data_IF_025743497849
#
_entry.id   IF_025743497849
#
_cell.length_a   1.000
_cell.length_b   1.000
_cell.length_c   1.000
_cell.angle_alpha   90.00
_cell.angle_beta   90.00
_cell.angle_gamma   90.00
#
_symmetry.space_group_name_H-M   'P 1'
#
loop_
_entity.id
_entity.type
_entity.pdbx_description
1 polymer ?
#
# COMPACT_ATOMS: atom_id res chain seq x y z
N UNK A 1 -15.55 -0.68 -33.02
CA UNK A 1 -15.86 -2.32 -33.16
C UNK A 1 -15.79 -2.91 -31.98
N UNK A 2 -14.72 -2.29 -31.18
CA UNK A 2 -14.33 -3.67 -30.09
C UNK A 2 -15.05 -3.43 -28.93
N UNK A 3 -16.11 -2.72 -28.41
CA UNK A 3 -16.42 -1.92 -27.64
C UNK A 3 -17.65 -2.54 -27.34
N UNK A 4 -18.16 -3.56 -28.18
CA UNK A 4 -19.99 -4.09 -28.22
C UNK A 4 -20.19 -5.38 -27.52
N UNK A 5 -19.01 -5.70 -27.84
CA UNK A 5 -18.91 -7.38 -27.47
C UNK A 5 -18.79 -7.46 -25.70
N UNK A 6 -17.83 -6.93 -25.29
CA UNK A 6 -17.06 -6.76 -23.36
C UNK A 6 -18.22 -6.29 -22.18
N UNK A 7 -19.32 -5.78 -23.22
CA UNK A 7 -20.77 -5.41 -22.17
C UNK A 7 -21.50 -6.20 -21.78
N UNK A 8 -21.65 -7.50 -22.45
CA UNK A 8 -22.47 -8.99 -22.36
C UNK A 8 -22.19 -9.33 -21.07
N UNK A 9 -21.03 -9.15 -21.00
CA UNK A 9 -20.13 -10.29 -19.87
C UNK A 9 -20.20 -9.64 -18.06
N UNK A 10 -21.07 -8.32 -17.88
CA UNK A 10 -20.87 -7.70 -16.52
C UNK A 10 -21.93 -8.88 -15.50
N UNK A 11 -21.88 -9.46 -15.02
CA UNK A 11 -22.75 -10.13 -14.23
C UNK A 11 -22.18 -10.36 -12.86
N UNK A 12 -23.10 -9.87 -11.49
CA UNK A 12 -22.85 -10.64 -10.16
C UNK A 12 -21.80 -10.75 -9.98
N UNK A 13 -20.73 -10.33 -8.74
CA UNK A 13 -20.29 -11.26 -8.03
C UNK A 13 -20.57 -11.33 -6.29
N UNK A 14 -20.97 -12.46 -5.78
CA UNK A 14 -21.39 -12.38 -4.97
C UNK A 14 -20.08 -12.94 -3.57
N UNK A 15 -19.94 -12.33 -2.56
CA UNK A 15 -18.32 -12.09 -2.04
C UNK A 15 -18.73 -13.48 -0.86
N UNK A 16 -17.97 -14.27 -0.52
CA UNK A 16 -18.05 -15.22 0.49
C UNK A 16 -17.06 -14.64 1.64
N UNK A 17 -17.42 -14.01 3.00
CA UNK A 17 -16.54 -13.35 3.92
C UNK A 17 -15.95 -14.20 4.67
N UNK A 18 -15.02 -14.35 5.09
CA UNK A 18 -14.31 -15.19 6.06
C UNK A 18 -14.09 -14.77 7.53
N UNK A 19 -14.84 -14.91 8.48
CA UNK A 19 -14.71 -14.31 9.95
C UNK A 19 -13.42 -15.62 10.80
N UNK A 20 -12.61 -14.54 11.24
CA UNK A 20 -11.98 -15.50 12.73
C UNK A 20 -12.39 -14.21 14.40
N UNK A 21 -12.15 -14.89 14.77
CA UNK A 21 -12.43 -14.58 16.04
C UNK A 21 -11.33 -13.62 16.41
N UNK A 22 -11.45 -12.29 17.35
CA UNK A 22 -10.32 -12.14 18.50
C UNK A 22 -10.19 -12.22 19.32
N UNK A 23 -8.49 -12.29 20.32
CA UNK A 23 -8.50 -12.85 21.35
C UNK A 23 -8.41 -11.60 21.98
N UNK A 24 -9.07 -10.92 23.06
CA UNK A 24 -9.32 -10.01 23.83
C UNK A 24 -8.17 -10.09 24.85
N UNK A 25 -7.00 -8.74 24.64
CA UNK A 25 -5.52 -8.47 25.40
C UNK A 25 -6.06 -7.05 26.27
N UNK A 26 -5.89 -7.78 27.31
CA UNK A 26 -6.00 -6.36 28.83
C UNK A 26 -5.47 -5.17 27.98
N UNK A 27 -6.22 -3.76 27.96
CA UNK A 27 -6.56 -2.97 27.78
C UNK A 27 -5.35 -2.09 28.58
N UNK A 28 -4.16 -1.40 28.05
CA UNK A 28 -2.90 -1.11 28.47
C UNK A 28 -3.09 0.68 28.66
N UNK A 29 -4.15 1.04 28.60
CA UNK A 29 -4.50 2.83 28.36
C UNK A 29 -6.08 3.73 28.71
N UNK A 30 -6.25 4.54 29.64
CA UNK A 30 -7.64 4.49 29.66
C UNK A 30 -8.51 5.40 29.52
N UNK A 31 -7.14 5.98 28.06
CA UNK A 31 -7.97 7.33 27.10
C UNK A 31 -8.22 6.50 25.86
N UNK A 32 -7.85 5.24 25.85
CA UNK A 32 -8.07 4.18 24.48
C UNK A 32 -8.89 3.02 24.67
N UNK A 33 -10.15 3.10 24.54
CA UNK A 33 -11.64 2.15 24.66
C UNK A 33 -10.88 1.50 23.36
N UNK A 34 -11.57 -0.08 23.66
CA UNK A 34 -12.06 -0.77 22.98
C UNK A 34 -12.97 -0.17 21.35
N UNK A 35 -13.61 0.54 21.22
CA UNK A 35 -14.36 1.67 20.38
C UNK A 35 -13.47 2.51 19.53
N UNK A 36 -12.30 2.95 20.12
CA UNK A 36 -11.14 3.23 19.52
C UNK A 36 -10.51 3.04 18.14
N UNK A 37 -10.91 3.48 17.36
CA UNK A 37 -9.76 2.85 16.13
C UNK A 37 -8.73 2.70 15.82
N UNK A 38 -8.12 3.44 17.28
CA UNK A 38 -6.64 3.49 17.19
C UNK A 38 -6.02 2.05 18.30
N UNK A 39 -7.42 1.51 18.57
CA UNK A 39 -7.38 0.59 19.42
C UNK A 39 -6.08 -0.92 19.33
N UNK A 40 -6.57 -1.41 18.10
CA UNK A 40 -5.42 -2.48 17.81
C UNK A 40 -3.99 -2.08 17.90
N UNK A 41 -3.77 -0.76 16.86
CA UNK A 41 -2.24 -0.47 16.44
C UNK A 41 -1.72 -0.02 18.16
N UNK A 42 -2.17 1.16 18.53
CA UNK A 42 -1.93 1.25 20.07
C UNK A 42 -1.49 0.20 21.20
N UNK A 43 -2.44 -1.05 21.29
CA UNK A 43 -2.10 -2.03 22.34
C UNK A 43 -1.18 -2.89 22.18
N UNK A 44 -1.24 -2.84 20.53
CA UNK A 44 0.17 -4.08 19.45
C UNK A 44 1.60 -3.42 19.28
N UNK A 45 1.31 -1.96 19.71
CA UNK A 45 2.71 -1.12 19.78
C UNK A 45 3.12 -1.29 20.73
N UNK A 46 2.23 -0.90 22.16
CA UNK A 46 2.61 -1.15 23.56
C UNK A 46 3.18 -2.22 23.95
N UNK A 47 1.74 -3.24 23.58
CA UNK A 47 3.00 -4.58 24.13
C UNK A 47 4.29 -5.05 23.39
N UNK A 48 4.50 -4.71 22.19
CA UNK A 48 5.94 -4.71 21.23
C UNK A 48 6.75 -3.75 22.19
N UNK A 49 6.46 -2.32 23.22
CA UNK A 49 7.16 -2.24 24.19
C UNK A 49 8.14 -1.08 22.69
N UNK A 50 7.64 -0.69 21.65
CA UNK A 50 7.73 0.62 21.02
C UNK A 50 7.00 1.44 21.31
N UNK A 51 5.72 2.13 21.55
CA UNK A 51 5.62 2.84 22.44
C UNK A 51 5.18 2.93 23.84
N UNK A 52 5.23 3.75 24.47
CA UNK A 52 5.12 3.78 25.81
C UNK A 52 3.79 5.04 26.21
N UNK A 53 2.78 5.17 27.60
CA UNK A 53 2.00 5.77 27.58
C UNK A 53 3.09 6.79 28.46
N UNK A 54 1.68 7.49 29.23
CA UNK A 54 2.07 8.49 30.25
C UNK A 54 1.98 8.31 31.50
N UNK A 55 2.78 8.71 32.40
CA UNK A 55 2.29 8.06 33.91
C UNK A 55 1.33 8.01 34.66
N UNK A 56 0.46 9.13 33.97
CA UNK A 56 -0.76 9.09 34.34
C UNK A 56 -1.77 8.16 33.63
N UNK A 57 -1.17 6.65 33.31
CA UNK A 57 -1.84 5.78 32.64
C UNK A 57 -2.63 6.14 31.08
N UNK A 58 -2.56 7.54 30.66
CA UNK A 58 -3.07 7.63 29.24
C UNK A 58 -1.84 7.19 28.10
N UNK A 59 -2.40 7.11 26.72
CA UNK A 59 -1.49 7.44 25.64
C UNK A 59 -1.66 8.84 25.13
N UNK A 60 -2.56 9.46 24.53
CA UNK A 60 -2.94 11.05 24.69
C UNK A 60 -3.17 10.84 23.13
N UNK A 61 -3.71 9.89 22.28
CA UNK A 61 -3.91 9.70 20.93
C UNK A 61 -4.28 10.69 19.91
N UNK A 62 -4.93 11.87 20.52
CA UNK A 62 -5.04 13.40 19.52
C UNK A 62 -3.95 14.01 19.73
N UNK A 63 -2.87 14.04 20.74
CA UNK A 63 -1.68 15.44 21.20
C UNK A 63 -0.67 15.32 19.36
N UNK A 64 -0.55 16.11 19.12
CA UNK A 64 0.42 16.13 18.21
C UNK A 64 1.98 15.41 18.23
N UNK A 65 2.40 15.18 17.03
CA UNK A 65 3.89 14.19 17.45
C UNK A 65 5.15 15.07 17.05
N UNK A 66 5.77 15.83 17.61
CA UNK A 66 7.43 16.59 16.91
C UNK A 66 7.96 15.90 16.07
N UNK A 67 8.72 16.08 15.47
CA UNK A 67 9.98 15.23 14.53
C UNK A 67 10.64 14.45 15.24
N UNK A 68 11.16 14.86 16.38
CA UNK A 68 12.17 13.38 16.97
C UNK A 68 11.37 12.23 17.71
N UNK A 69 10.26 13.02 18.04
CA UNK A 69 9.55 12.26 18.56
C UNK A 69 9.26 10.54 17.50
N UNK A 70 8.23 11.15 16.26
CA UNK A 70 8.47 11.10 15.65
C UNK A 70 9.31 9.52 15.19
N UNK A 71 10.87 10.18 14.92
CA UNK A 71 11.98 9.43 14.65
C UNK A 71 12.20 8.43 15.88
N UNK A 72 11.84 8.33 16.64
CA UNK A 72 11.79 7.48 18.32
C UNK A 72 10.88 6.50 17.62
N UNK A 73 9.72 6.60 17.35
CA UNK A 73 9.09 6.01 17.01
C UNK A 73 9.20 4.58 15.98
N UNK A 74 9.52 5.72 15.16
CA UNK A 74 9.67 4.82 13.57
C UNK A 74 11.07 3.75 14.04
N UNK A 75 11.97 4.06 14.69
CA UNK A 75 13.19 3.70 14.60
C UNK A 75 13.23 2.72 16.03
N UNK A 76 12.13 2.38 17.03
CA UNK A 76 11.86 1.73 17.51
C UNK A 76 10.85 0.56 17.14
N UNK A 77 10.17 0.78 16.11
CA UNK A 77 9.22 0.54 15.45
C UNK A 77 9.90 -1.02 14.15
N UNK A 78 10.94 0.12 13.91
CA UNK A 78 11.80 -0.65 12.94
C UNK A 78 12.63 -1.16 13.35
N UNK A 79 13.17 -1.78 14.41
CA UNK A 79 14.13 -2.54 15.05
C UNK A 79 15.55 -1.87 15.13
N UNK A 80 15.76 -0.45 14.51
CA UNK A 80 17.06 -0.09 14.44
C UNK A 80 17.87 0.58 15.66
N UNK A 81 18.69 0.12 16.15
CA UNK A 81 19.38 0.73 16.82
C UNK A 81 20.40 1.83 16.99
N UNK A 82 20.18 2.77 17.49
CA UNK A 82 20.61 4.36 17.36
C UNK A 82 22.56 4.27 17.75
N UNK A 83 22.92 5.13 16.54
CA UNK A 83 24.20 5.37 16.76
C UNK A 83 25.36 6.52 17.59
N UNK A 84 26.08 6.57 18.17
CA UNK A 84 26.84 7.67 18.59
C UNK A 84 27.43 9.00 17.77
N UNK A 85 27.51 8.67 16.70
CA UNK A 85 27.57 9.27 16.07
C UNK A 85 27.62 10.72 15.43
N UNK A 86 28.30 11.71 15.35
CA UNK A 86 28.36 13.22 15.26
C UNK A 86 27.51 13.19 14.11
N UNK A 87 27.05 14.74 14.18
CA UNK A 87 25.91 15.07 12.99
C UNK A 87 25.76 16.40 12.58
N UNK A 88 25.29 16.51 11.64
CA UNK A 88 25.64 17.68 10.44
C UNK A 88 24.33 19.04 10.55
N UNK A 89 23.71 18.68 12.03
CA UNK A 89 22.43 19.65 11.60
C UNK A 89 22.44 20.88 13.06
N UNK A 90 22.88 21.61 12.33
CA UNK A 90 22.93 23.11 13.52
C UNK A 90 22.42 22.87 14.64
N UNK A 91 21.34 22.85 14.54
CA UNK A 91 19.85 22.72 15.36
C UNK A 91 19.85 21.36 16.22
N UNK A 92 20.84 20.67 16.63
CA UNK A 92 21.04 19.31 17.09
C UNK A 92 22.45 19.24 17.63
N UNK A 93 22.22 19.57 19.26
CA UNK A 93 23.51 19.38 19.85
C UNK A 93 23.36 18.29 20.27
N UNK A 94 24.41 17.83 20.74
CA UNK A 94 24.89 16.12 20.51
C UNK A 94 24.78 15.55 21.95
N UNK A 95 24.29 16.60 23.06
CA UNK A 95 24.18 16.00 24.21
C UNK A 95 22.55 16.13 24.50
N UNK A 96 21.57 15.95 23.37
CA UNK A 96 20.46 16.29 24.02
C UNK A 96 19.88 14.48 23.72
N UNK A 97 19.14 14.61 24.65
CA UNK A 97 18.18 12.95 24.80
C UNK A 97 18.17 12.53 23.26
N UNK A 98 17.62 13.35 22.01
CA UNK A 98 17.14 12.92 20.69
C UNK A 98 18.22 13.09 19.31
N UNK A 99 19.81 13.56 19.89
CA UNK A 99 20.60 13.18 19.43
C UNK A 99 21.07 12.09 18.06
N UNK A 100 20.87 10.63 18.91
CA UNK A 100 21.50 9.51 18.16
C UNK A 100 19.84 9.20 17.53
N UNK A 101 18.98 9.73 17.83
CA UNK A 101 17.78 9.34 16.92
C UNK A 101 18.15 9.95 15.50
N UNK A 102 18.15 11.59 15.50
CA UNK A 102 18.31 11.94 14.71
C UNK A 102 19.46 11.67 13.87
N UNK A 103 20.54 11.24 13.98
CA UNK A 103 21.52 10.90 13.23
C UNK A 103 21.83 10.00 13.04
N UNK A 104 21.48 9.00 13.06
CA UNK A 104 20.95 7.42 12.99
C UNK A 104 19.76 7.63 11.42
N UNK A 105 18.84 8.25 11.85
CA UNK A 105 17.57 8.57 10.44
C UNK A 105 18.49 9.36 9.44
N UNK A 106 19.55 10.63 9.69
CA UNK A 106 20.41 11.30 8.59
C UNK A 106 21.35 10.28 8.24
N UNK A 107 22.39 9.17 8.81
CA UNK A 107 22.66 8.11 8.06
C UNK A 107 21.99 7.40 7.12
N UNK A 108 21.03 7.03 7.58
CA UNK A 108 19.59 5.99 6.44
C UNK A 108 19.66 6.81 5.89
N UNK A 109 19.42 8.13 5.01
CA UNK A 109 18.82 9.03 4.25
C UNK A 109 17.23 9.14 4.76
N UNK A 110 16.95 8.73 5.90
CA UNK A 110 15.06 9.03 6.39
C UNK A 110 14.92 10.94 6.67
N UNK A 111 16.21 11.46 7.22
CA UNK A 111 15.82 12.76 7.06
C UNK A 111 17.17 13.61 6.19
N UNK A 112 16.82 14.92 5.83
CA UNK A 112 17.89 15.40 4.80
C UNK A 112 17.72 16.65 5.56
N UNK A 113 17.08 17.34 6.33
CA UNK A 113 17.30 18.69 6.84
C UNK A 113 15.92 19.56 6.47
N UNK A 114 15.90 20.85 6.46
CA UNK A 114 15.05 21.25 5.57
C UNK A 114 15.86 22.51 4.60
N UNK A 115 14.91 22.36 3.60
CA UNK A 115 15.59 22.96 1.92
C UNK A 115 15.91 24.08 2.12
N UNK A 116 15.52 25.28 3.14
CA UNK A 116 15.82 26.10 3.19
C UNK A 116 17.19 26.96 4.17
N UNK A 117 16.85 26.09 5.04
CA UNK A 117 17.98 26.05 6.59
C UNK A 117 19.00 25.45 6.61
N UNK A 118 18.95 24.02 6.35
CA UNK A 118 19.52 23.19 6.04
C UNK A 118 19.26 22.41 7.90
N UNK A 119 18.69 23.08 8.62
CA UNK A 119 17.90 22.50 9.83
C UNK A 119 17.18 21.47 10.33
N UNK A 120 17.15 20.64 11.30
CA UNK A 120 16.22 19.60 11.47
C UNK A 120 14.88 19.77 11.78
N UNK A 121 14.78 20.97 12.88
CA UNK A 121 13.45 21.25 13.39
C UNK A 121 12.52 20.46 14.28
N UNK A 122 13.82 20.18 15.28
CA UNK A 122 13.50 18.95 16.32
C UNK A 122 12.06 19.14 16.89
N UNK A 123 11.33 20.07 17.30
CA UNK A 123 10.24 20.79 18.27
C UNK A 123 8.85 21.07 17.10
N UNK A 124 9.44 20.76 16.25
CA UNK A 124 8.14 21.05 15.26
C UNK A 124 7.37 20.11 14.48
N UNK A 125 6.04 20.14 14.87
CA UNK A 125 5.23 18.86 14.35
C UNK A 125 5.15 17.97 13.31
N UNK A 126 5.81 17.06 13.14
CA UNK A 126 5.79 16.53 11.63
C UNK A 126 4.59 16.62 11.11
N UNK A 127 4.43 16.65 9.63
CA UNK A 127 3.17 16.67 8.95
C UNK A 127 3.60 14.90 8.18
N UNK A 128 2.17 15.00 7.83
CA UNK A 128 2.07 13.21 6.94
C UNK A 128 3.04 12.74 6.33
N UNK A 129 3.33 13.62 4.90
CA UNK A 129 4.22 13.19 4.14
C UNK A 129 5.71 13.20 4.75
N UNK A 130 6.12 14.03 5.54
CA UNK A 130 7.48 13.65 6.39
C UNK A 130 7.76 12.52 7.17
N UNK A 131 6.56 11.91 7.95
CA UNK A 131 6.26 10.76 8.64
C UNK A 131 6.91 9.38 7.75
N UNK A 132 5.84 9.23 6.97
CA UNK A 132 5.63 8.60 5.84
C UNK A 132 7.03 8.24 5.04
N UNK A 133 7.65 9.28 4.85
CA UNK A 133 8.66 9.29 3.86
C UNK A 133 10.13 8.66 5.30
N UNK A 134 10.21 8.82 6.31
CA UNK A 134 10.95 8.49 7.14
C UNK A 134 10.49 7.68 7.71
N UNK A 135 9.42 6.65 7.92
CA UNK A 135 8.91 5.71 8.26
C UNK A 135 9.11 4.56 7.04
N UNK A 136 8.73 4.42 5.75
CA UNK A 136 9.27 3.97 4.73
C UNK A 136 10.41 3.39 4.61
N UNK A 137 11.11 4.62 4.67
CA UNK A 137 12.79 4.29 4.65
C UNK A 137 13.37 3.88 5.94
N UNK A 138 13.07 4.01 6.63
CA UNK A 138 13.32 3.53 8.14
C UNK A 138 13.21 1.63 7.87
N UNK A 139 11.61 1.19 7.57
CA UNK A 139 11.01 -0.44 6.87
C UNK A 139 12.38 -0.68 5.77
N UNK A 140 13.01 -0.02 5.26
CA UNK A 140 13.93 -0.66 4.13
C UNK A 140 12.58 -0.61 2.57
N UNK A 141 11.86 0.18 2.81
CA UNK A 141 11.14 0.26 1.02
C UNK A 141 11.65 0.70 0.35
N UNK A 142 11.99 -0.30 -0.80
CA UNK A 142 12.11 0.48 -1.78
C UNK A 142 11.32 1.75 -3.17
N UNK A 143 11.13 2.71 -2.43
CA UNK A 143 9.68 3.77 -2.94
C UNK A 143 10.32 4.04 -4.37
N UNK A 144 11.78 3.83 -4.75
CA UNK A 144 12.32 4.28 -6.27
C UNK A 144 12.03 3.11 -7.37
N UNK A 145 11.24 1.79 -7.01
CA UNK A 145 10.36 0.75 -7.90
C UNK A 145 9.14 1.32 -8.16
N UNK A 146 8.31 2.32 -7.16
CA UNK A 146 6.75 2.74 -7.92
C UNK A 146 6.59 4.09 -8.29
N UNK A 147 6.78 3.63 -9.69
CA UNK A 147 6.63 4.43 -10.52
C UNK A 147 5.56 5.37 -10.94
N UNK A 148 4.42 5.37 -10.26
CA UNK A 148 2.97 6.00 -10.42
C UNK A 148 3.53 7.30 -9.26
N UNK A 149 3.90 8.79 -10.43
CA UNK A 149 3.85 9.93 -10.11
C UNK A 149 2.62 11.06 -10.84
N UNK A 150 1.22 10.22 -11.10
CA UNK A 150 0.72 11.20 -11.72
C UNK A 150 -0.46 11.13 -10.71
N UNK A 151 -1.16 11.73 -10.41
CA UNK A 151 -2.90 11.67 -9.98
C UNK A 151 -2.80 11.29 -8.76
N UNK A 152 -1.76 11.47 -8.01
CA UNK A 152 -2.14 10.09 -6.31
C UNK A 152 -3.06 10.70 -5.57
N UNK A 153 -3.34 12.17 -5.79
CA UNK A 153 -4.90 12.65 -4.97
C UNK A 153 -5.42 13.55 -5.06
N UNK A 154 -6.05 14.38 -5.12
CA UNK A 154 -6.74 15.28 -5.46
C UNK A 154 -6.10 16.90 -4.76
N UNK A 155 -5.45 16.55 -3.75
CA UNK A 155 -4.77 17.78 -2.97
C UNK A 155 -2.85 17.16 -3.05
N UNK A 156 -2.65 16.33 -3.59
CA UNK A 156 -1.41 16.22 -3.96
C UNK A 156 -0.35 16.60 -5.62
N UNK A 157 0.26 17.94 -5.47
CA UNK A 157 0.69 18.12 -7.06
C UNK A 157 1.77 16.83 -7.22
N UNK A 158 1.46 16.75 -8.98
CA UNK A 158 2.62 15.58 -9.14
C UNK A 158 4.33 15.98 -9.31
N UNK A 159 4.73 17.16 -8.71
CA UNK A 159 5.88 17.69 -8.70
C UNK A 159 6.34 17.62 -7.48
N UNK A 160 5.45 17.34 -6.44
CA UNK A 160 5.74 17.26 -5.19
C UNK A 160 6.76 16.38 -4.41
N UNK A 161 7.97 16.66 -3.77
CA UNK A 161 8.73 15.53 -3.37
C UNK A 161 8.21 14.60 -2.56
N UNK A 162 7.53 14.45 -1.96
CA UNK A 162 6.79 13.61 -1.24
C UNK A 162 5.91 12.64 -2.10
N UNK A 163 5.76 12.87 -3.69
CA UNK A 163 4.74 11.76 -3.93
C UNK A 163 5.20 10.72 -4.38
N UNK A 164 6.65 9.95 -4.36
CA UNK A 164 6.97 8.91 -4.48
C UNK A 164 6.58 8.28 -3.24
N UNK A 165 6.33 9.15 -2.00
CA UNK A 165 6.02 7.92 -0.55
C UNK A 165 4.60 7.98 -0.40
N UNK A 166 4.36 8.83 -0.98
CA UNK A 166 1.89 8.85 -1.12
C UNK A 166 1.75 7.95 -2.34
N UNK A 167 2.24 7.62 -3.22
CA UNK A 167 2.07 7.28 -4.08
C UNK A 167 2.43 5.33 -3.45
N UNK A 168 3.65 5.14 -3.00
CA UNK A 168 3.90 3.49 -2.31
C UNK A 168 3.42 3.38 -1.29
N UNK A 169 2.84 4.58 -0.05
CA UNK A 169 2.31 4.80 0.70
C UNK A 169 0.64 4.03 0.75
N UNK A 170 0.23 4.29 -0.67
CA UNK A 170 -1.01 4.07 -0.79
C UNK A 170 -0.92 2.40 -1.34
N UNK A 171 -0.42 2.25 -2.21
CA UNK A 171 0.06 0.80 -2.80
C UNK A 171 0.67 -0.16 -1.57
N UNK A 172 0.81 0.11 -0.51
CA UNK A 172 0.99 -1.10 0.71
C UNK A 172 -0.67 -0.58 1.66
N UNK A 173 -1.10 0.25 1.26
CA UNK A 173 -2.63 0.51 1.76
C UNK A 173 -2.66 0.94 3.72
N UNK A 174 -1.35 1.73 3.17
CA UNK A 174 -0.96 2.14 5.05
C UNK A 174 -1.37 3.31 5.43
N UNK A 175 -1.98 4.30 3.48
CA UNK A 175 -2.66 5.82 3.75
C UNK A 175 -3.63 5.14 2.98
N UNK A 176 -4.80 6.23 3.05
CA UNK A 176 -5.62 5.96 2.04
C UNK A 176 -6.81 7.20 2.08
N UNK A 177 -6.96 7.95 0.91
CA UNK A 177 -7.59 8.96 0.80
C UNK A 177 -9.16 8.93 1.23
N UNK A 178 -9.47 10.45 1.53
CA UNK A 178 -10.71 10.69 1.71
C UNK A 178 -12.16 10.26 0.81
N UNK A 179 -13.02 10.39 1.22
CA UNK A 179 -14.39 10.46 -0.04
C UNK A 179 -13.62 11.71 -1.06
N UNK A 180 -13.55 12.42 -0.86
CA UNK A 180 -13.13 13.87 -2.10
C UNK A 180 -11.01 13.25 -2.56
N UNK A 181 -11.03 11.96 -2.49
CA UNK A 181 -9.71 11.80 -3.01
C UNK A 181 -8.63 12.72 -2.16
N UNK A 182 -9.01 12.95 -1.21
CA UNK A 182 -7.79 13.78 -0.29
C UNK A 182 -6.84 12.71 -0.01
N UNK A 183 -5.44 13.31 0.51
CA UNK A 183 -4.44 12.42 1.74
C UNK A 183 -3.89 13.06 2.69
N UNK A 184 -4.49 14.55 2.11
CA UNK A 184 -4.11 15.97 3.41
C UNK A 184 -2.26 15.47 3.71
N UNK A 185 -0.82 15.66 2.56
CA UNK A 185 -0.08 15.10 2.71
C UNK A 185 0.96 16.34 3.69
N UNK A 186 0.25 17.45 3.72
CA UNK A 186 1.21 18.50 4.96
C UNK A 186 0.13 18.68 5.99
N UNK A 187 -0.82 18.21 6.62
CA UNK A 187 -1.46 17.71 7.34
C UNK A 187 -0.63 17.04 8.90
N UNK A 188 -0.30 18.04 9.61
CA UNK A 188 -0.08 17.40 11.35
C UNK A 188 -0.19 16.21 11.46
N UNK A 189 0.12 15.19 11.87
CA UNK A 189 -0.11 13.84 12.70
C UNK A 189 -0.56 13.94 14.25
N UNK A 190 -1.66 13.80 14.34
CA UNK A 190 -1.47 12.52 15.92
C UNK A 190 -0.39 11.59 16.58
N UNK A 191 -0.33 11.49 17.45
CA UNK A 191 0.10 10.06 18.10
C UNK A 191 -0.89 8.80 17.74
N UNK A 192 -1.75 8.98 17.69
CA UNK A 192 -2.79 7.36 17.46
C UNK A 192 -2.48 7.52 15.70
N UNK A 193 -2.53 8.83 14.59
CA UNK A 193 -2.15 8.51 13.57
C UNK A 193 -0.86 8.11 13.33
N UNK A 194 0.07 8.21 13.42
CA UNK A 194 1.58 8.09 13.84
C UNK A 194 1.48 6.40 14.43
N UNK A 195 1.10 5.91 15.54
CA UNK A 195 0.38 4.59 15.85
C UNK A 195 0.09 3.42 14.69
N UNK A 196 -1.05 3.83 14.18
CA UNK A 196 -1.74 3.91 12.98
C UNK A 196 -0.81 3.31 11.61
N UNK A 197 -0.22 4.04 11.27
CA UNK A 197 0.56 3.76 9.92
C UNK A 197 1.55 3.07 10.49
N UNK A 198 2.36 2.93 11.98
CA UNK A 198 3.72 2.03 12.10
C UNK A 198 3.08 0.55 12.48
N UNK A 199 1.77 0.55 12.75
CA UNK A 199 1.51 -0.70 13.03
C UNK A 199 1.02 -1.25 11.56
N UNK A 200 0.40 -0.80 10.84
CA UNK A 200 0.36 -0.87 9.47
C UNK A 200 1.97 -1.79 8.82
N UNK A 201 2.65 -0.39 8.51
CA UNK A 201 4.22 -1.19 8.47
C UNK A 201 4.70 -2.25 9.19
N UNK A 202 4.43 -2.71 10.67
CA UNK A 202 4.96 -3.99 11.05
C UNK A 202 4.05 -5.21 10.74
N UNK A 203 2.85 -4.83 10.52
CA UNK A 203 1.96 -6.25 10.18
C UNK A 203 2.26 -6.53 8.45
N UNK A 204 2.97 -5.50 7.75
CA UNK A 204 3.37 -5.75 5.95
C UNK A 204 4.94 -6.39 6.57
N UNK A 205 5.62 -6.02 7.32
CA UNK A 205 6.71 -7.02 7.79
C UNK A 205 6.73 -7.87 8.27
N UNK A 206 5.62 -8.25 8.66
CA UNK A 206 5.46 -9.69 9.56
C UNK A 206 4.71 -10.64 8.49
N UNK A 207 4.22 -10.01 7.81
CA UNK A 207 3.64 -10.99 7.03
C UNK A 207 1.74 -11.29 7.41
N UNK A 208 1.48 -10.27 8.60
CA UNK A 208 -0.12 -10.43 9.15
C UNK A 208 -0.97 -9.82 8.00
N UNK A 209 -0.79 -9.46 6.57
CA UNK A 209 -1.43 -9.20 5.78
C UNK A 209 -1.94 -9.46 4.23
N UNK A 210 -1.78 -10.94 4.59
CA UNK A 210 -2.03 -11.97 3.35
C UNK A 210 -3.42 -12.00 2.80
N UNK A 211 -4.27 -11.81 3.87
CA UNK A 211 -5.80 -11.53 3.71
C UNK A 211 -6.21 -10.25 3.37
N UNK A 212 -5.47 -9.45 3.64
CA UNK A 212 -6.21 -7.37 3.59
C UNK A 212 -5.55 -7.97 1.98
N UNK A 213 -4.55 -8.12 1.55
CA UNK A 213 -3.73 -8.11 0.36
C UNK A 213 -4.79 -9.17 -0.98
N UNK A 214 -4.97 -9.98 -0.45
CA UNK A 214 -6.08 -10.96 -1.16
C UNK A 214 -6.94 -10.12 -0.98
N UNK A 215 -8.11 -9.69 -0.26
CA UNK A 215 -9.07 -8.64 -0.74
C UNK A 215 -8.84 -7.86 -1.52
N UNK A 216 -7.84 -6.82 -1.76
CA UNK A 216 -7.84 -5.53 -2.04
C UNK A 216 -7.19 -6.12 -3.34
N UNK A 217 -6.95 -7.28 -3.55
CA UNK A 217 -6.17 -7.83 -5.24
C UNK A 217 -7.49 -8.44 -5.41
N UNK A 218 -8.39 -8.84 -5.07
CA UNK A 218 -9.87 -9.32 -5.85
C UNK A 218 -10.56 -7.74 -6.28
N UNK A 219 -10.89 -6.90 -5.13
CA UNK A 219 -11.51 -5.59 -5.45
C UNK A 219 -10.78 -4.60 -6.39
N UNK A 220 -10.00 -4.99 -6.57
CA UNK A 220 -9.14 -4.26 -7.81
C UNK A 220 -8.65 -5.29 -9.01
N UNK A 221 -9.30 -6.51 -9.05
CA UNK A 221 -9.63 -6.93 -10.19
C UNK A 221 -10.87 -7.09 -11.11
N UNK A 222 -12.01 -6.70 -9.98
CA UNK A 222 -13.40 -6.28 -9.99
C UNK A 222 -13.40 -5.39 -10.47
N UNK A 223 -12.83 -3.83 -9.99
CA UNK A 223 -12.65 -3.19 -10.80
C UNK A 223 -12.07 -3.04 -12.19
N UNK A 224 -11.31 -3.27 -12.43
CA UNK A 224 -10.36 -3.63 -14.02
C UNK A 224 -11.81 -4.19 -14.67
N UNK A 225 -12.51 -5.33 -14.65
CA UNK A 225 -13.14 -6.01 -15.40
C UNK A 225 -14.41 -5.03 -15.36
N UNK A 226 -15.07 -4.06 -14.75
CA UNK A 226 -15.86 -2.55 -14.97
C UNK A 226 -15.47 -2.04 -15.24
N UNK A 227 -14.07 -1.58 -15.54
CA UNK A 227 -13.97 -0.66 -16.20
C UNK A 227 -13.18 -0.63 -17.93
N UNK A 228 -13.10 -2.38 -18.44
CA UNK A 228 -13.09 -2.56 -19.20
C UNK A 228 -14.48 -2.51 -20.22
N UNK A 229 -16.04 -2.94 -19.38
CA UNK A 229 -16.82 -2.87 -19.97
C UNK A 229 -17.34 -1.76 -19.80
N UNK A 230 -16.69 -0.55 -19.41
CA UNK A 230 -17.03 0.87 -19.67
C UNK A 230 -16.25 1.60 -20.93
N UNK A 231 -15.51 0.49 -21.49
CA UNK A 231 -14.54 0.95 -22.68
C UNK A 231 -13.05 1.56 -21.89
N UNK A 232 -13.06 1.89 -20.56
CA UNK A 232 -12.50 2.56 -19.92
C UNK A 232 -11.21 1.97 -19.66
N UNK A 233 -10.21 1.66 -20.37
CA UNK A 233 -9.03 1.42 -20.54
C UNK A 233 -7.74 1.92 -19.85
N UNK A 234 -7.84 3.04 -19.68
CA UNK A 234 -6.75 3.91 -18.68
C UNK A 234 -7.39 3.53 -17.24
N UNK A 235 -7.94 3.57 -16.74
CA UNK A 235 -8.64 3.35 -15.29
C UNK A 235 -8.79 2.06 -14.87
N UNK A 236 -8.40 0.92 -16.07
CA UNK A 236 -8.19 -0.41 -15.80
C UNK A 236 -6.96 -0.64 -15.67
N UNK A 237 -6.22 0.13 -16.32
CA UNK A 237 -4.47 -0.27 -16.66
C UNK A 237 -4.28 0.17 -15.05
N UNK A 238 -4.69 0.99 -14.48
CA UNK A 238 -4.32 1.84 -13.03
C UNK A 238 -4.99 0.58 -11.84
N UNK A 239 -6.28 0.11 -11.88
CA UNK A 239 -6.89 -0.82 -11.32
C UNK A 239 -5.58 -1.90 -11.56
N UNK A 240 -5.35 -2.51 -12.62
CA UNK A 240 -4.72 -3.72 -12.59
C UNK A 240 -3.43 -3.73 -11.98
N UNK A 241 -2.84 -2.32 -12.20
CA UNK A 241 -1.33 -2.09 -11.36
C UNK A 241 -1.08 -2.43 -9.73
N UNK A 242 -2.52 -1.66 -9.43
CA UNK A 242 -2.51 -1.94 -8.54
C UNK A 242 -2.89 -3.68 -7.53
N UNK A 243 -3.78 -4.28 -8.35
CA UNK A 243 -3.66 -5.75 -8.28
C UNK A 243 -2.45 -6.22 -8.38
N UNK A 244 -1.98 -6.02 -9.29
CA UNK A 244 -0.85 -6.56 -9.38
C UNK A 244 0.26 -6.44 -7.92
N UNK A 245 0.68 -5.21 -7.52
CA UNK A 245 1.44 -5.03 -6.01
C UNK A 245 0.47 -5.59 -5.40
N UNK A 246 -0.66 -5.41 -4.97
CA UNK A 246 -1.19 -6.05 -3.45
C UNK A 246 -0.93 -7.97 -4.27
N UNK A 247 -1.20 -8.26 -4.65
CA UNK A 247 -0.88 -9.74 -5.04
C UNK A 247 0.42 -10.47 -5.00
N UNK A 248 1.75 -9.93 -5.11
CA UNK A 248 3.07 -9.50 -4.86
C UNK A 248 2.93 -9.34 -3.54
N UNK A 249 2.69 -8.39 -2.94
CA UNK A 249 2.87 -8.25 -1.12
C UNK A 249 1.92 -9.33 -0.38
N UNK A 250 1.00 -9.84 -0.58
CA UNK A 250 0.32 -11.27 -0.53
C UNK A 250 1.64 -12.12 -1.02
N UNK A 251 2.29 -12.51 -2.03
CA UNK A 251 3.12 -13.70 -2.02
C UNK A 251 4.45 -13.12 -0.89
N UNK A 252 4.77 -12.55 -1.21
CA UNK A 252 5.99 -12.10 0.18
C UNK A 252 5.61 -12.47 1.25
N UNK A 253 4.20 -12.02 1.71
CA UNK A 253 3.63 -12.47 3.21
C UNK A 253 3.11 -13.65 3.25
N UNK A 254 2.95 -14.14 2.66
CA UNK A 254 3.17 -16.14 2.79
C UNK A 254 3.23 -16.74 1.25
N UNK A 255 4.46 -16.68 1.28
CA UNK A 255 4.88 -17.57 -0.56
C UNK A 255 4.31 -18.97 -0.49
N UNK A 256 4.17 -19.94 0.20
CA UNK A 256 3.62 -21.01 0.26
C UNK A 256 2.36 -21.55 -0.07
N UNK A 257 1.03 -20.16 0.83
CA UNK A 257 -0.07 -20.39 0.73
C UNK A 257 -0.48 -20.50 -0.88
N UNK A 258 -1.65 -21.46 -1.18
CA UNK A 258 -2.19 -21.95 -2.68
C UNK A 258 -2.54 -20.49 -2.75
N UNK A 259 -3.60 -20.04 -2.44
CA UNK A 259 -4.46 -19.06 -2.92
C UNK A 259 -3.86 -17.82 -3.15
N UNK A 260 -2.35 -17.60 -2.55
CA UNK A 260 -1.98 -16.41 -2.98
C UNK A 260 -0.99 -16.63 -3.88
N UNK A 261 -0.13 -18.06 -4.48
CA UNK A 261 0.20 -17.90 -5.67
C UNK A 261 -0.79 -17.80 -6.89
N UNK A 262 -2.02 -18.38 -6.54
CA UNK A 262 -3.61 -17.86 -7.66
C UNK A 262 -3.52 -16.83 -7.73
N UNK A 263 -3.87 -16.46 -6.47
CA UNK A 263 -4.35 -14.73 -6.67
C UNK A 263 -3.59 -14.10 -7.51
N UNK A 264 -1.45 -14.33 -7.31
CA UNK A 264 -0.83 -13.48 -7.83
C UNK A 264 -0.81 -13.76 -9.87
N UNK A 265 -1.09 -15.38 -9.99
CA UNK A 265 -1.51 -15.15 -10.94
C UNK A 265 -2.35 -14.93 -12.04
N UNK A 266 -3.62 -14.33 -11.50
CA UNK A 266 -4.91 -13.88 -11.68
C UNK A 266 -4.33 -12.61 -12.10
N UNK A 267 -3.76 -11.62 -10.83
CA UNK A 267 -2.98 -10.40 -11.41
C UNK A 267 -2.82 -10.60 -12.42
N UNK A 268 -1.79 -11.47 -12.94
CA UNK A 268 -0.85 -11.21 -13.83
C UNK A 268 -1.52 -11.39 -15.14
N UNK A 269 -2.29 -12.46 -15.16
CA UNK A 269 -3.41 -13.15 -16.14
C UNK A 269 -4.59 -11.52 -16.42
N UNK A 270 -4.80 -10.25 -15.97
CA UNK A 270 -5.66 -9.95 -15.99
C UNK A 270 -4.50 -8.45 -16.38
N UNK A 271 -3.48 -8.29 -16.04
CA UNK A 271 -2.80 -7.24 -16.75
C UNK A 271 -2.33 -7.43 -18.26
N UNK A 272 -1.78 -9.00 -18.30
CA UNK A 272 -1.54 -9.15 -19.96
C UNK A 272 -3.33 -9.21 -20.62
N UNK A 273 -4.24 -9.37 -19.98
CA UNK A 273 -5.87 -8.86 -20.95
C UNK A 273 -6.29 -7.73 -20.79
N UNK A 274 -5.59 -6.37 -20.28
CA UNK A 274 -5.39 -5.01 -20.40
C UNK A 274 -4.52 -4.75 -21.58
N UNK A 275 -3.50 -5.16 -21.45
CA UNK A 275 -3.04 -5.13 -22.56
C UNK A 275 -3.11 -5.92 -23.87
N UNK A 276 -3.48 -6.22 -24.04
CA UNK A 276 -4.12 -6.91 -25.48
C UNK A 276 -5.27 -6.41 -25.78
N UNK A 277 -6.14 -5.44 -24.82
CA UNK A 277 -6.93 -4.77 -24.97
C UNK A 277 -6.31 -3.41 -25.66
N UNK A 278 -5.84 -2.75 -25.20
CA UNK A 278 -4.84 -1.79 -25.69
C UNK A 278 -4.30 -1.63 -27.44
N UNK A 279 -3.64 -3.31 -27.15
CA UNK A 279 -3.17 -3.45 -28.49
C UNK A 279 -4.50 -3.69 -29.57
N UNK A 280 -5.61 -4.22 -29.58
CA UNK A 280 -6.75 -4.09 -29.83
C UNK A 280 -7.04 -2.63 -30.40
N UNK A 281 -6.90 -1.67 -29.44
CA UNK A 281 -7.98 -0.61 -29.96
C UNK A 281 -6.62 0.10 -31.04
N UNK A 282 -5.10 0.01 -30.94
CA UNK A 282 -4.52 0.38 -31.74
C UNK A 282 -4.38 -0.48 -32.76
N UNK A 283 -4.90 -1.21 -33.11
CA UNK A 283 -4.96 -2.16 -34.64
C UNK A 283 -3.83 -2.91 -34.71
N UNK A 284 -2.97 -3.67 -33.63
CA UNK A 284 -1.99 -4.10 -33.67
C UNK A 284 -2.48 -5.96 -32.94
N UNK A 285 -2.36 -6.15 -34.02
CA UNK A 285 -3.33 -7.50 -33.92
C UNK A 285 -2.45 -8.99 -33.43
N UNK A 286 -1.04 -8.79 -33.55
CA UNK A 286 -0.39 -9.86 -33.59
C UNK A 286 0.44 -9.70 -32.20
N UNK A 287 0.35 -8.35 -31.51
CA UNK A 287 0.87 -8.02 -30.19
C UNK A 287 -0.56 -8.82 -28.94
N UNK A 288 -1.93 -8.32 -29.78
CA UNK A 288 -3.27 -8.63 -28.70
C UNK A 288 -2.95 -9.98 -29.02
N UNK A 289 -2.43 -10.80 -30.02
CA UNK A 289 -2.83 -12.17 -30.20
C UNK A 289 -2.04 -12.62 -29.08
N UNK A 290 -0.90 -12.13 -28.84
CA UNK A 290 0.63 -12.42 -27.94
C UNK A 290 -0.11 -12.56 -26.21
N UNK A 291 -0.70 -11.51 -26.38
CA UNK A 291 -1.00 -10.74 -24.47
C UNK A 291 -2.21 -11.92 -24.06
N UNK A 292 -2.94 -11.82 -25.40
CA UNK A 292 -4.32 -12.79 -24.86
C UNK A 292 -4.31 -14.05 -24.67
N UNK A 293 -3.31 -14.64 -25.23
CA UNK A 293 -3.19 -16.18 -24.92
C UNK A 293 -1.91 -16.07 -24.07
N UNK A 294 -0.88 -14.96 -22.94
CA UNK A 294 -0.32 -15.03 -22.00
C UNK A 294 -1.55 -14.39 -20.73
N UNK A 295 -2.66 -13.82 -21.35
CA UNK A 295 -3.62 -14.31 -20.38
C UNK A 295 -4.59 -15.12 -20.09
N UNK A 296 -4.47 -16.30 -20.84
CA UNK A 296 -4.87 -17.50 -20.42
C UNK A 296 -4.36 -18.70 -19.81
N UNK A 297 -2.85 -18.49 -20.07
CA UNK A 297 -1.62 -19.12 -19.51
C UNK A 297 -2.06 -19.00 -18.00
N UNK A 298 -1.73 -17.89 -17.89
CA UNK A 298 -1.26 -16.87 -16.57
C UNK A 298 -3.01 -17.77 -15.51
N UNK A 299 -4.55 -17.38 -16.61
CA UNK A 299 -5.69 -17.92 -15.56
C UNK A 299 -5.53 -19.70 -15.51
N UNK A 300 -4.90 -20.11 -16.37
CA UNK A 300 -4.45 -22.07 -15.95
C UNK A 300 -3.71 -21.84 -15.28
N UNK A 301 -2.26 -21.61 -14.58
CA UNK A 301 -1.26 -21.49 -13.93
C UNK A 301 -2.37 -21.68 -12.23
N UNK A 302 -2.88 -20.07 -12.29
CA UNK A 302 -3.27 -20.01 -11.38
C UNK A 302 -4.62 -21.32 -10.84
N UNK A 303 -5.14 -22.00 -11.62
CA UNK A 303 -6.00 -23.23 -10.91
C UNK A 303 -4.77 -24.18 -10.55
N UNK A 304 -4.05 -24.52 -10.82
CA UNK A 304 -2.75 -25.33 -10.44
C UNK A 304 -2.64 -25.06 -9.08
N UNK A 305 -2.60 -23.81 -8.47
CA UNK A 305 -2.60 -23.51 -7.07
C UNK A 305 -3.47 -23.33 -6.56
N UNK A 306 -4.85 -22.79 -7.25
CA UNK A 306 -5.97 -22.77 -6.12
C UNK A 306 -7.19 -22.64 -6.86
N UNK A 307 -8.16 -23.84 -6.72
CA UNK A 307 -9.43 -24.05 -7.28
C UNK A 307 -10.44 -22.96 -7.27
N UNK A 308 -10.24 -22.11 -5.70
CA UNK A 308 -11.06 -21.01 -5.59
C UNK A 308 -10.70 -19.94 -6.64
N UNK A 309 -10.23 -19.60 -7.51
CA UNK A 309 -9.68 -18.55 -8.20
C UNK A 309 -10.43 -18.88 -10.17
N UNK A 310 -10.91 -19.94 -9.85
CA UNK A 310 -11.70 -20.89 -11.08
C UNK A 310 -12.63 -19.77 -11.48
N UNK A 311 -13.36 -18.74 -10.99
CA UNK A 311 -14.52 -17.95 -11.72
C UNK A 311 -14.12 -16.73 -12.02
N UNK A 312 -12.91 -16.12 -11.61
CA UNK A 312 -11.95 -15.29 -11.93
C UNK A 312 -11.30 -15.32 -13.45
N UNK A 313 -10.43 -16.90 -13.26
CA UNK A 313 -9.88 -17.00 -14.09
C UNK A 313 -10.70 -17.50 -15.53
N UNK A 314 -11.99 -18.17 -15.62
CA UNK A 314 -13.02 -18.21 -16.40
C UNK A 314 -13.57 -16.66 -17.34
N UNK A 315 -13.25 -15.74 -16.29
CA UNK A 315 -13.76 -14.55 -17.03
C UNK A 315 -12.74 -14.06 -17.72
N UNK A 316 -11.40 -14.26 -17.38
CA UNK A 316 -10.13 -14.09 -18.18
C UNK A 316 -10.12 -14.56 -19.67
N UNK A 317 -10.26 -16.00 -19.47
CA UNK A 317 -10.68 -16.49 -20.48
C UNK A 317 -11.54 -15.90 -21.69
N UNK A 318 -12.72 -15.98 -21.05
CA UNK A 318 -14.02 -15.30 -21.48
C UNK A 318 -13.36 -14.19 -22.87
N UNK A 319 -12.81 -13.02 -21.64
CA UNK A 319 -12.34 -11.64 -22.30
C UNK A 319 -11.49 -12.03 -23.53
N UNK A 320 -10.47 -12.96 -23.27
CA UNK A 320 -9.22 -12.92 -24.48
C UNK A 320 -9.59 -13.61 -25.45
N UNK A 321 -10.56 -14.73 -25.01
CA UNK A 321 -11.29 -15.41 -26.48
C UNK A 321 -12.20 -14.92 -27.09
N UNK A 322 -13.10 -13.46 -26.68
CA UNK A 322 -13.59 -12.62 -27.34
C UNK A 322 -12.54 -11.48 -28.56
N UNK A 323 -11.54 -11.02 -27.39
CA UNK A 323 -10.55 -10.99 -28.26
C UNK A 323 -9.80 -11.11 -29.87
N UNK A 324 -9.70 -12.49 -29.52
CA UNK A 324 -8.82 -13.45 -30.30
C UNK A 324 -9.51 -13.31 -31.72
N UNK A 325 -11.23 -13.86 -31.13
CA UNK A 325 -12.09 -14.02 -32.42
C UNK A 325 -11.94 -12.38 -33.16
N UNK A 326 -12.21 -11.01 -32.78
CA UNK A 326 -12.07 -10.34 -33.53
C UNK A 326 -10.57 -10.10 -33.93
N UNK A 327 -9.86 -10.27 -33.65
CA UNK A 327 -8.01 -10.15 -34.62
C UNK A 327 -8.20 -11.08 -35.29
N UNK A 328 -8.97 -12.03 -35.71
CA UNK A 328 -9.19 -12.74 -36.86
C UNK A 328 -9.90 -12.59 -37.73
N UNK A 329 -11.32 -11.87 -37.14
CA UNK A 329 -12.19 -11.27 -37.89
C UNK A 329 -11.79 -9.67 -38.95
N UNK A 330 -11.00 -9.27 -39.09
CA UNK A 330 -10.43 -7.97 -39.46
C UNK A 330 -9.25 -8.40 -40.19
#
# INVERSE_FOLDING_TARGET
MITHNIKKIGGLIIGATLFLGATVSAQSFNDVPTSSKYYNAIETLANAKIVKGYDDGTFKPAQSVNRVEALKMILNAAQIATTTSTGDFSDVAADTWFAPFVYTAKARGMVSGDGTTGTFKPARTVIKAEFLKMALLGFNHNVSKHNEKTNVAADVSNGAWYVPYLSYARVLLVIEPDNNNKLYPEKTLSRGECAEILYQLIILKQGGNTQKYLKLTESELLNVILKLSEDNVSAARGHVNSSVTYSELALKSDPNEGIVKAAHEIALGMQNLVTAYEYGINGEAENLVIFANKAKEKAGIAYSYSTSTQPIGKKIKEYANALLEQATSN
#
